data_IF_428948448720
#
_entry.id   IF_428948448720
#
_cell.length_a   1.000
_cell.length_b   1.000
_cell.length_c   1.000
_cell.angle_alpha   90.00
_cell.angle_beta   90.00
_cell.angle_gamma   90.00
#
_symmetry.space_group_name_H-M   'P 1'
#
loop_
_entity.id
_entity.type
_entity.pdbx_description
1 polymer ?
#
# COMPACT_ATOMS: atom_id res chain seq x y z
N UNK A 1 30.33 25.98 -28.71
CA UNK A 1 28.80 25.12 -28.73
C UNK A 1 29.27 23.99 -28.53
N UNK A 2 29.99 22.93 -27.87
CA UNK A 2 30.18 21.76 -27.40
C UNK A 2 29.78 21.70 -25.63
N UNK A 3 30.36 22.44 -24.80
CA UNK A 3 29.46 22.34 -23.43
C UNK A 3 28.38 22.18 -22.97
N UNK A 4 27.26 22.78 -23.44
CA UNK A 4 25.86 22.78 -23.35
C UNK A 4 25.14 21.59 -23.58
N UNK A 5 25.95 20.64 -24.51
CA UNK A 5 24.93 19.33 -24.58
C UNK A 5 25.35 18.40 -23.88
N UNK A 6 26.47 18.61 -23.20
CA UNK A 6 26.63 17.19 -22.17
C UNK A 6 26.23 17.98 -20.89
N UNK A 7 25.79 18.79 -20.48
CA UNK A 7 25.05 19.15 -19.25
C UNK A 7 23.43 18.77 -19.94
N UNK A 8 23.20 19.17 -20.24
CA UNK A 8 21.58 18.43 -20.80
C UNK A 8 21.39 17.00 -21.22
N UNK A 9 22.28 16.38 -21.42
CA UNK A 9 22.33 14.65 -21.25
C UNK A 9 22.36 14.62 -19.58
N UNK A 10 22.69 15.23 -18.92
CA UNK A 10 22.97 14.59 -17.23
C UNK A 10 21.78 14.94 -17.05
N UNK A 11 21.13 15.77 -16.90
CA UNK A 11 19.98 16.53 -16.64
C UNK A 11 19.24 15.71 -17.15
N UNK A 12 19.08 14.92 -18.19
CA UNK A 12 18.32 13.93 -18.77
C UNK A 12 18.07 12.77 -18.47
N UNK A 13 19.31 12.18 -17.50
CA UNK A 13 19.54 10.86 -16.85
C UNK A 13 18.95 11.12 -15.40
N UNK A 14 18.90 12.21 -14.48
CA UNK A 14 18.52 12.56 -13.23
C UNK A 14 16.96 12.45 -13.13
N UNK A 15 16.45 13.05 -13.93
CA UNK A 15 14.44 13.16 -14.36
C UNK A 15 14.36 11.57 -14.37
N UNK A 16 14.81 10.76 -15.36
CA UNK A 16 14.51 9.51 -15.34
C UNK A 16 14.42 8.90 -14.08
N UNK A 17 15.40 8.94 -12.90
CA UNK A 17 15.56 8.09 -11.80
C UNK A 17 14.57 8.32 -10.79
N UNK A 18 13.84 9.19 -10.71
CA UNK A 18 12.41 9.20 -10.05
C UNK A 18 10.98 9.12 -10.15
N UNK A 19 10.96 8.77 -11.81
CA UNK A 19 9.61 8.66 -12.61
C UNK A 19 9.46 6.71 -12.47
N UNK A 20 8.55 6.87 -11.78
CA UNK A 20 8.02 5.72 -11.07
C UNK A 20 8.80 4.60 -10.39
N UNK A 21 7.70 4.81 -9.11
CA UNK A 21 8.01 3.74 -8.15
C UNK A 21 7.22 2.43 -8.26
N UNK A 22 7.16 2.65 -9.60
CA UNK A 22 6.92 0.63 -10.10
C UNK A 22 7.92 -0.38 -10.35
N UNK A 23 7.09 -2.11 -10.03
CA UNK A 23 7.94 -2.78 -9.65
C UNK A 23 7.64 -3.64 -11.28
N UNK A 24 8.64 -3.93 -11.57
CA UNK A 24 8.91 -4.54 -13.01
C UNK A 24 8.39 -5.75 -12.91
N UNK A 25 7.23 -5.95 -14.08
CA UNK A 25 6.95 -7.14 -13.95
C UNK A 25 5.13 -6.97 -13.57
N UNK A 26 4.04 -8.05 -13.72
CA UNK A 26 2.52 -7.92 -13.59
C UNK A 26 2.55 -8.00 -12.05
N UNK A 27 1.02 -7.99 -11.58
CA UNK A 27 0.47 -7.83 -10.29
C UNK A 27 1.06 -9.02 -10.07
N UNK A 28 1.26 -9.01 -8.52
CA UNK A 28 1.56 -10.62 -8.02
C UNK A 28 0.34 -11.43 -7.67
N UNK A 29 0.46 -12.69 -7.50
CA UNK A 29 -0.21 -13.40 -7.53
C UNK A 29 -1.14 -13.44 -6.34
N UNK A 30 -1.92 -13.21 -5.18
CA UNK A 30 -2.47 -13.11 -4.29
C UNK A 30 -2.87 -14.44 -3.91
N UNK A 31 -2.36 -14.92 -2.97
CA UNK A 31 -2.63 -16.36 -2.13
C UNK A 31 -4.00 -16.59 -1.48
N UNK A 32 -4.09 -15.69 -1.04
CA UNK A 32 -5.49 -15.14 -0.08
C UNK A 32 -6.16 -14.75 -0.67
N UNK A 33 -7.50 -14.88 -1.13
CA UNK A 33 -8.68 -13.35 -1.80
C UNK A 33 -9.76 -13.95 -0.41
N UNK A 34 -10.56 -12.70 0.05
CA UNK A 34 -11.84 -13.01 0.29
C UNK A 34 -13.08 -12.20 -0.78
N UNK A 35 -14.05 -12.80 -0.12
CA UNK A 35 -15.63 -11.91 -0.59
C UNK A 35 -15.24 -10.59 -0.67
N UNK A 36 -16.12 -9.25 -0.83
CA UNK A 36 -16.20 -8.51 -0.14
C UNK A 36 -16.80 -7.99 1.09
N UNK A 37 -15.80 -7.15 1.72
CA UNK A 37 -16.33 -7.47 3.45
C UNK A 37 -17.86 -6.91 3.49
N UNK A 38 -17.88 -7.30 4.37
CA UNK A 38 -19.61 -6.87 4.89
C UNK A 38 -19.67 -5.27 6.16
N UNK A 39 -18.25 -5.28 6.56
CA UNK A 39 -18.28 -3.94 7.00
C UNK A 39 -18.54 -2.73 6.58
N UNK A 40 -19.62 -2.23 7.55
CA UNK A 40 -20.11 -0.51 7.41
C UNK A 40 -20.10 0.13 8.47
N UNK A 41 -19.50 1.67 8.09
CA UNK A 41 -19.99 2.82 9.46
C UNK A 41 -18.13 3.06 9.75
N UNK A 42 -17.70 3.61 10.48
CA UNK A 42 -16.66 4.97 10.52
C UNK A 42 -15.58 3.59 10.84
N UNK A 43 -14.61 3.41 10.13
CA UNK A 43 -13.44 2.98 10.41
C UNK A 43 -11.96 3.56 10.78
N UNK A 44 -10.93 3.29 11.34
CA UNK A 44 -9.68 4.10 11.22
C UNK A 44 -8.99 3.38 10.32
N UNK A 45 -8.65 4.60 9.16
CA UNK A 45 -7.52 4.09 8.39
C UNK A 45 -6.01 4.36 8.86
N UNK A 46 -5.75 2.56 9.52
CA UNK A 46 -4.66 2.17 10.13
C UNK A 46 -3.28 2.15 10.13
N UNK A 47 -3.20 1.88 8.32
CA UNK A 47 -2.05 1.86 8.03
C UNK A 47 -1.66 1.52 6.01
N UNK A 48 -0.73 1.83 5.84
CA UNK A 48 -1.14 2.09 4.38
C UNK A 48 0.57 1.67 3.41
N UNK A 49 0.56 0.55 3.02
CA UNK A 49 1.69 0.12 1.84
C UNK A 49 1.57 0.44 0.36
N UNK A 50 2.47 0.74 0.10
CA UNK A 50 3.00 1.49 -1.23
C UNK A 50 4.42 0.57 -1.77
N UNK A 51 4.53 0.48 -2.61
CA UNK A 51 5.75 0.09 -3.50
C UNK A 51 6.68 0.97 -3.43
N UNK A 52 6.40 2.26 -3.73
CA UNK A 52 7.32 3.37 -3.59
C UNK A 52 7.95 3.43 -1.82
N UNK A 53 7.43 2.92 -0.34
CA UNK A 53 7.67 2.45 0.25
C UNK A 53 9.17 1.18 0.04
N UNK A 54 8.47 0.25 -0.09
CA UNK A 54 9.39 -0.88 -0.53
C UNK A 54 10.80 -0.65 -1.21
N UNK A 55 10.79 0.35 -1.98
CA UNK A 55 12.31 0.78 -2.65
C UNK A 55 12.95 1.62 -1.43
N UNK A 56 12.11 2.45 -0.43
CA UNK A 56 13.10 3.57 0.29
C UNK A 56 13.62 2.65 1.44
N UNK A 57 15.30 2.82 2.28
CA UNK A 57 15.89 2.12 2.82
C UNK A 57 15.64 2.45 3.79
N UNK A 58 14.65 3.47 4.03
CA UNK A 58 14.09 4.55 5.73
C UNK A 58 13.38 3.94 6.74
N UNK A 59 13.30 3.66 7.36
CA UNK A 59 12.37 3.61 8.26
C UNK A 59 11.62 4.68 7.94
N UNK A 60 10.13 4.13 7.60
CA UNK A 60 8.93 5.12 7.32
C UNK A 60 8.46 5.55 8.85
N UNK A 61 8.41 6.71 9.38
CA UNK A 61 8.18 7.17 10.48
C UNK A 61 6.83 7.15 10.33
N UNK A 62 6.18 7.06 11.20
CA UNK A 62 4.47 7.01 11.63
C UNK A 62 4.25 8.34 11.35
N UNK A 63 3.30 8.45 11.07
CA UNK A 63 2.14 9.67 11.10
C UNK A 63 1.56 9.44 12.24
N UNK A 64 1.04 10.56 13.03
CA UNK A 64 0.11 10.77 14.18
C UNK A 64 -1.30 10.98 13.71
N UNK A 65 -1.92 10.26 11.92
CA UNK A 65 -2.96 10.71 11.68
C UNK A 65 -4.13 10.01 11.58
N UNK A 66 -4.34 9.57 12.81
CA UNK A 66 -5.55 8.89 12.96
C UNK A 66 -7.11 8.84 11.82
N UNK A 67 -6.88 9.05 10.38
CA UNK A 67 -8.05 9.44 9.84
C UNK A 67 -9.12 8.34 9.98
N UNK A 68 -10.45 8.85 10.36
CA UNK A 68 -11.75 7.73 10.30
C UNK A 68 -12.07 8.09 8.94
N UNK A 69 -12.59 6.99 8.61
CA UNK A 69 -13.24 7.01 7.18
C UNK A 69 -14.45 6.31 7.44
N UNK A 70 -16.05 6.46 6.24
CA UNK A 70 -16.66 5.57 6.27
C UNK A 70 -16.59 4.68 5.62
N UNK A 71 -16.90 3.14 5.76
CA UNK A 71 -16.39 2.11 4.89
C UNK A 71 -17.60 1.47 4.86
N UNK A 72 -17.64 1.07 3.10
CA UNK A 72 -16.29 0.88 2.64
C UNK A 72 -15.99 2.55 1.92
N UNK A 73 -14.64 2.72 1.64
CA UNK A 73 -14.67 4.38 1.38
C UNK A 73 -14.79 4.53 -0.47
N UNK A 74 -15.79 5.91 -1.13
CA UNK A 74 -16.37 5.58 -1.79
C UNK A 74 -15.52 5.42 -3.41
N UNK A 75 -13.80 6.20 -2.63
CA UNK A 75 -12.82 6.25 -3.80
C UNK A 75 -11.87 4.91 -3.91
N UNK A 76 -12.15 4.27 -3.19
CA UNK A 76 -11.66 3.22 -3.38
C UNK A 76 -12.64 1.69 -3.89
N UNK A 77 -12.35 1.65 -5.26
CA UNK A 77 -12.66 0.62 -6.59
C UNK A 77 -11.75 -0.18 -6.52
N UNK A 78 -12.44 -1.37 -7.15
CA UNK A 78 -11.45 -2.65 -7.57
C UNK A 78 -10.18 -3.34 -6.80
N UNK A 79 -10.69 -3.33 -5.36
CA UNK A 79 -9.73 -3.29 -4.16
C UNK A 79 -10.05 -5.40 -4.06
N UNK A 80 -8.73 -5.79 -3.85
CA UNK A 80 -9.32 -7.18 -3.42
C UNK A 80 -8.93 -7.66 -2.33
N UNK A 81 -10.18 -8.05 -1.24
CA UNK A 81 -10.13 -8.21 0.24
C UNK A 81 -8.68 -9.07 0.56
N UNK A 82 -8.03 -9.16 0.84
CA UNK A 82 -6.80 -10.49 1.41
C UNK A 82 -6.61 -10.19 2.58
N UNK A 83 -7.45 -9.82 3.85
CA UNK A 83 -7.27 -10.59 5.29
C UNK A 83 -8.61 -9.43 6.16
N UNK A 84 -9.25 -10.37 6.86
CA UNK A 84 -10.95 -9.60 6.91
C UNK A 84 -11.16 -10.79 8.12
N UNK A 85 -12.15 -10.04 9.28
CA UNK A 85 -12.93 -10.70 10.02
C UNK A 85 -13.83 -10.15 9.56
N UNK A 86 -14.96 -9.15 8.90
CA UNK A 86 -15.71 -8.44 8.80
C UNK A 86 -16.44 -7.68 9.90
N UNK A 87 -15.19 -8.10 11.14
CA UNK A 87 -15.93 -7.31 12.55
C UNK A 87 -15.35 -6.20 12.60
N UNK A 88 -13.69 -6.54 12.92
CA UNK A 88 -12.93 -4.84 13.67
C UNK A 88 -11.82 -4.78 12.81
N UNK A 89 -11.58 -5.48 11.46
CA UNK A 89 -10.44 -4.95 10.49
C UNK A 89 -10.98 -5.51 9.01
N UNK A 90 -10.08 -4.73 8.21
CA UNK A 90 -10.37 -5.43 7.03
C UNK A 90 -8.91 -4.91 6.19
N UNK A 91 -8.34 -5.62 5.48
CA UNK A 91 -7.04 -5.38 4.57
C UNK A 91 -7.67 -5.52 2.50
N UNK A 92 -7.06 -4.28 2.15
CA UNK A 92 -7.63 -4.00 0.46
C UNK A 92 -6.27 -4.18 0.21
N UNK A 93 -6.18 -5.22 -0.94
CA UNK A 93 -5.05 -4.71 -1.87
C UNK A 93 -5.54 -4.24 -3.02
N UNK A 94 -4.65 -3.41 -3.89
CA UNK A 94 -5.37 -2.80 -5.27
C UNK A 94 -3.78 -3.23 -5.78
N UNK A 95 -3.82 -3.66 -7.22
CA UNK A 95 -2.50 -3.34 -8.21
C UNK A 95 -3.24 -2.66 -9.68
N UNK A 96 -2.08 -2.34 -9.80
CA UNK A 96 -2.47 -1.64 -11.54
C UNK A 96 -1.29 -2.24 -12.05
N UNK A 97 -1.25 -2.49 -13.25
CA UNK A 97 -0.22 -3.07 -14.21
C UNK A 97 -0.35 -2.08 -15.43
N UNK A 98 0.71 -1.55 -15.60
CA UNK A 98 0.96 -1.01 -17.11
C UNK A 98 1.52 -1.56 -18.00
N UNK A 99 0.75 -1.86 -19.42
CA UNK A 99 1.28 -2.66 -20.08
C UNK A 99 2.67 -1.78 -21.04
N UNK A 100 2.42 -0.59 -21.16
CA UNK A 100 3.74 0.15 -22.10
C UNK A 100 4.89 0.20 -20.68
N UNK A 101 4.91 0.59 -19.80
CA UNK A 101 5.99 0.03 -19.08
C UNK A 101 6.27 -1.47 -18.33
N UNK A 102 5.66 -2.02 -18.82
CA UNK A 102 5.68 -4.07 -18.14
C UNK A 102 6.06 -3.66 -17.14
N UNK A 103 5.00 -2.71 -15.63
CA UNK A 103 5.81 -2.67 -14.64
C UNK A 103 4.04 -2.22 -13.35
N UNK A 104 4.16 -2.70 -12.25
CA UNK A 104 2.56 -2.45 -11.92
C UNK A 104 2.99 -1.57 -10.50
N UNK A 105 2.35 -1.14 -10.20
CA UNK A 105 2.22 -0.16 -8.63
C UNK A 105 1.05 -1.20 -7.64
N UNK A 106 1.65 -1.48 -6.58
CA UNK A 106 0.82 -2.23 -5.17
C UNK A 106 0.84 -1.30 -4.51
N UNK A 107 -0.22 -1.01 -3.85
CA UNK A 107 -0.96 -0.55 -2.60
C UNK A 107 -2.04 -1.38 -1.44
N UNK A 108 -1.81 -1.08 -0.25
CA UNK A 108 -2.41 -2.23 0.49
C UNK A 108 -2.79 -1.00 1.80
N UNK A 109 -4.43 -0.85 1.79
CA UNK A 109 -4.69 -0.40 2.85
C UNK A 109 -5.63 -1.56 4.03
N UNK A 110 -5.15 -0.70 5.16
CA UNK A 110 -5.66 -1.66 6.03
C UNK A 110 -6.64 -0.75 6.77
N UNK A 111 -7.82 -1.00 7.29
CA UNK A 111 -8.94 -0.34 7.69
C UNK A 111 -8.70 -1.13 9.48
N UNK A 112 -8.95 -0.38 10.34
CA UNK A 112 -9.42 -1.08 11.96
C UNK A 112 -11.01 -0.67 12.89
N UNK A 113 -11.14 -0.87 13.08
CA UNK A 113 -12.69 -0.40 14.04
C UNK A 113 -12.20 0.39 14.97
N UNK A 114 -10.80 -0.01 15.44
CA UNK A 114 -10.61 0.60 16.70
C UNK A 114 -9.08 1.46 16.61
N UNK A 115 -8.84 2.53 17.32
CA UNK A 115 -7.35 2.72 16.68
C UNK A 115 -6.46 1.77 17.71
N UNK A 116 -6.37 1.85 18.37
CA UNK A 116 -5.56 0.20 18.79
C UNK A 116 -5.84 -1.06 18.90
N UNK A 117 -6.08 -1.67 17.84
CA UNK A 117 -6.30 -2.91 17.89
C UNK A 117 -6.35 -3.76 18.33
N UNK A 118 -7.10 -4.63 19.06
CA UNK A 118 -6.34 -6.05 19.81
C UNK A 118 -5.35 -7.17 19.32
N UNK A 119 -4.37 -7.05 20.19
CA UNK A 119 -3.37 -8.15 19.71
C UNK A 119 -3.54 -9.54 18.59
N UNK A 120 -4.95 -9.84 18.87
CA UNK A 120 -5.31 -11.34 18.16
C UNK A 120 -6.04 -10.55 16.34
N UNK A 121 -6.16 -9.10 16.42
CA UNK A 121 -6.87 -8.79 15.29
C UNK A 121 -5.37 -8.24 14.68
N UNK A 122 -4.34 -7.81 15.40
CA UNK A 122 -2.63 -7.50 14.85
C UNK A 122 -2.03 -8.33 13.85
N UNK A 123 -2.25 -9.91 14.99
CA UNK A 123 -1.25 -10.72 14.36
C UNK A 123 -2.33 -11.33 12.48
N UNK A 124 -3.23 -10.88 12.81
CA UNK A 124 -4.50 -11.70 11.68
C UNK A 124 -4.16 -10.39 10.36
N UNK A 125 -3.83 -9.41 10.75
CA UNK A 125 -3.33 -8.01 9.67
C UNK A 125 -1.72 -9.05 9.02
N UNK A 126 -1.28 -9.15 10.18
CA UNK A 126 0.35 -9.33 9.78
C UNK A 126 0.09 -10.74 8.98
N UNK A 127 -0.85 -12.17 9.43
CA UNK A 127 -0.73 -12.95 8.52
C UNK A 127 -0.98 -12.65 6.93
N UNK A 128 -1.97 -11.92 6.97
CA UNK A 128 -2.15 -11.32 5.46
C UNK A 128 -1.36 -10.87 4.60
N UNK A 129 -0.48 -9.83 5.37
CA UNK A 129 0.96 -9.36 4.41
C UNK A 129 1.63 -10.54 4.33
N UNK A 130 1.82 -11.68 4.98
CA UNK A 130 2.55 -12.76 5.17
C UNK A 130 2.42 -13.52 3.78
N UNK A 131 0.96 -14.27 4.02
CA UNK A 131 1.06 -14.90 3.06
C UNK A 131 0.68 -14.58 1.42
N UNK A 132 0.68 -12.96 1.46
CA UNK A 132 0.33 -12.55 -0.37
C UNK A 132 2.15 -12.04 -0.36
N UNK A 133 3.10 -12.26 0.29
CA UNK A 133 4.64 -11.73 0.35
C UNK A 133 4.80 -10.20 0.42
N UNK A 134 4.05 -9.96 1.03
CA UNK A 134 4.12 -8.56 1.61
C UNK A 134 5.07 -7.98 2.71
N UNK A 135 5.51 -6.90 2.38
CA UNK A 135 6.09 -6.70 3.55
C UNK A 135 6.57 -5.94 4.42
N UNK A 136 6.02 -6.27 5.38
CA UNK A 136 5.37 -5.51 6.80
C UNK A 136 5.96 -4.55 7.22
N UNK A 137 7.53 -4.25 6.87
CA UNK A 137 8.33 -3.17 7.25
C UNK A 137 8.40 -2.29 6.50
N UNK A 138 8.16 -2.26 5.35
CA UNK A 138 7.65 -1.09 4.22
C UNK A 138 5.90 -0.72 4.46
N UNK A 139 5.78 -0.63 5.47
CA UNK A 139 4.29 -0.60 5.94
C UNK A 139 3.69 1.29 6.92
N UNK A 140 3.73 2.40 5.98
CA UNK A 140 3.78 3.51 6.81
C UNK A 140 2.27 2.99 7.94
N UNK A 141 2.43 3.46 8.88
CA UNK A 141 1.34 2.92 10.07
C UNK A 141 0.72 4.93 9.81
N UNK A 142 -0.32 5.01 9.83
CA UNK A 142 -0.90 6.42 9.80
C UNK A 142 -1.53 6.66 10.83
N UNK A 143 -1.85 6.09 12.02
CA UNK A 143 -2.23 5.69 13.24
C UNK A 143 -1.71 5.20 14.10
N UNK A 144 -0.93 5.51 15.17
CA UNK A 144 -0.25 4.90 16.20
C UNK A 144 -0.72 5.74 17.67
N UNK A 145 0.08 4.72 18.57
CA UNK A 145 -0.96 5.54 20.02
C UNK A 145 -0.74 7.29 20.35
#
# INVERSE_FOLDING_TARGET
MEKYSILMCIIATVVFSEVFASQPGPCRNLSQRYAPSKIKGKMVHRSLYLDIFSKRKTTVKPLSICLREIFPPTRLKNYTVIGTDNKNFVVLYKCEYNPISQSNTESVNTYTKWKIPAAATLKRISQAYKKNGLQESKVLLLCQL
#
